data_IF_631539812197
#
_entry.id   IF_631539812197
#
_cell.length_a   1.000
_cell.length_b   1.000
_cell.length_c   1.000
_cell.angle_alpha   90.00
_cell.angle_beta   90.00
_cell.angle_gamma   90.00
#
_symmetry.space_group_name_H-M   'P 1'
#
loop_
_entity.id
_entity.type
_entity.pdbx_description
1 polymer ?
#
# COMPACT_ATOMS: atom_id res chain seq x y z
N UNK A 1 6.50 6.77 5.54
CA UNK A 1 6.08 5.40 4.76
C UNK A 1 6.91 4.39 5.41
N UNK A 2 8.45 4.01 5.55
CA UNK A 2 8.63 2.90 6.35
C UNK A 2 8.06 2.92 7.84
N UNK A 3 8.34 3.58 8.42
CA UNK A 3 7.38 3.81 9.88
C UNK A 3 6.16 3.27 9.71
N UNK A 4 5.39 3.40 9.02
CA UNK A 4 4.55 2.94 8.82
C UNK A 4 3.89 1.66 8.85
N UNK A 5 4.95 0.99 7.35
CA UNK A 5 4.90 -0.52 7.44
C UNK A 5 5.55 -1.29 8.68
N UNK A 6 6.24 -0.39 8.90
CA UNK A 6 7.30 -1.30 9.84
C UNK A 6 6.13 -1.31 11.54
N UNK A 7 5.41 -0.50 11.52
CA UNK A 7 4.54 -0.53 12.77
C UNK A 7 3.73 -1.91 12.45
N UNK A 8 2.76 -2.07 11.05
CA UNK A 8 1.77 -3.12 10.63
C UNK A 8 2.75 -4.59 10.67
N UNK A 9 3.80 -4.59 10.10
CA UNK A 9 4.58 -6.27 10.12
C UNK A 9 4.42 -6.41 11.97
N UNK A 10 5.02 -5.24 12.58
CA UNK A 10 5.29 -5.81 14.22
C UNK A 10 4.15 -6.47 14.54
N UNK A 11 2.92 -5.39 14.43
CA UNK A 11 1.44 -5.87 15.15
C UNK A 11 1.13 -7.01 14.34
N UNK A 12 1.22 -7.40 13.22
CA UNK A 12 1.21 -8.82 12.69
C UNK A 12 1.70 -9.47 13.17
N UNK A 13 3.09 -9.44 13.38
CA UNK A 13 3.46 -10.86 13.40
C UNK A 13 3.52 -11.06 15.26
N UNK A 14 3.25 -9.63 16.12
CA UNK A 14 2.63 -10.25 17.13
C UNK A 14 1.43 -11.25 17.58
N UNK A 15 0.68 -10.46 16.79
CA UNK A 15 -0.57 -11.29 16.54
C UNK A 15 -0.64 -12.56 15.67
N UNK A 16 0.63 -13.31 15.19
CA UNK A 16 1.02 -14.27 14.61
C UNK A 16 -0.02 -14.56 13.38
N UNK A 17 -0.21 -13.48 12.72
CA UNK A 17 -1.04 -13.64 11.22
C UNK A 17 -0.53 -13.56 10.48
N UNK A 18 -0.16 -14.35 9.50
CA UNK A 18 -0.06 -14.57 8.08
C UNK A 18 -0.48 -12.95 7.37
N UNK A 19 0.33 -12.68 6.76
CA UNK A 19 -0.45 -11.42 5.38
C UNK A 19 0.91 -11.77 4.86
N UNK A 20 0.27 -11.45 3.52
CA UNK A 20 1.08 -11.32 1.97
C UNK A 20 1.44 -10.06 1.71
N UNK A 21 2.29 -9.35 0.98
CA UNK A 21 2.79 -8.20 0.50
C UNK A 21 2.66 -8.05 -0.83
N UNK A 22 1.49 -6.88 -1.23
CA UNK A 22 0.77 -6.53 -2.60
C UNK A 22 1.53 -4.79 -2.65
N UNK A 23 2.14 -4.56 -3.39
CA UNK A 23 2.16 -3.36 -4.43
C UNK A 23 0.85 -3.01 -5.08
N UNK A 24 0.61 -1.68 -5.24
CA UNK A 24 -0.49 -1.74 -6.00
C UNK A 24 -0.37 -1.52 -7.33
N UNK A 25 1.03 -1.19 -7.71
CA UNK A 25 1.40 -1.37 -9.54
C UNK A 25 0.93 -2.84 -9.64
N UNK A 26 1.78 -3.61 -8.70
CA UNK A 26 1.50 -4.87 -9.59
C UNK A 26 0.35 -5.69 -9.42
N UNK A 27 -0.98 -5.08 -9.15
CA UNK A 27 -2.12 -5.30 -8.95
C UNK A 27 -3.05 -4.87 -10.02
N UNK A 28 -2.64 -3.74 -10.59
CA UNK A 28 -3.25 -3.66 -11.73
C UNK A 28 -2.69 -4.38 -13.26
N UNK A 29 -1.42 -5.25 -13.34
CA UNK A 29 -1.57 -6.19 -14.67
C UNK A 29 -1.78 -7.08 -14.45
N UNK A 30 -1.63 -7.58 -13.05
CA UNK A 30 -2.53 -9.06 -12.63
C UNK A 30 -2.96 -9.07 -11.30
N UNK A 31 -4.52 -8.97 -11.21
CA UNK A 31 -4.84 -9.26 -9.56
C UNK A 31 -5.02 -10.27 -8.96
N UNK A 32 -4.44 -11.70 -10.18
CA UNK A 32 -5.04 -13.24 -9.38
C UNK A 32 -4.02 -13.25 -8.33
N UNK A 33 -2.51 -12.77 -7.59
CA UNK A 33 -2.44 -13.03 -6.68
C UNK A 33 -2.72 -12.51 -5.59
N UNK A 34 -3.59 -11.43 -5.48
CA UNK A 34 -4.18 -10.87 -4.28
C UNK A 34 -5.49 -11.34 -4.43
N UNK A 35 -6.31 -12.05 -5.46
CA UNK A 35 -7.35 -12.44 -5.25
C UNK A 35 -7.29 -14.49 -4.74
N UNK A 36 -5.86 -14.79 -5.16
CA UNK A 36 -6.23 -16.00 -4.39
C UNK A 36 -5.12 -16.12 -3.12
N UNK A 37 -4.51 -14.84 -2.31
CA UNK A 37 -4.45 -14.54 -1.12
C UNK A 37 -5.67 -14.41 -0.36
N UNK A 38 -7.12 -13.61 -0.85
CA UNK A 38 -8.13 -13.43 -0.11
C UNK A 38 -8.96 -14.43 0.21
N UNK A 39 -8.60 -15.18 -1.15
CA UNK A 39 -9.34 -17.06 -1.25
C UNK A 39 -8.88 -17.70 -0.01
N UNK A 40 -7.47 -17.66 -0.03
CA UNK A 40 -6.73 -18.40 0.90
C UNK A 40 -7.12 -18.68 2.43
N UNK A 41 -7.52 -16.81 2.67
CA UNK A 41 -7.69 -15.92 3.88
C UNK A 41 -8.43 -16.39 4.05
N UNK A 42 -9.95 -16.31 3.26
CA UNK A 42 -11.55 -17.31 3.47
C UNK A 42 -11.04 -18.16 3.60
N UNK A 43 -11.04 -19.00 3.35
CA UNK A 43 -10.93 -20.40 3.08
C UNK A 43 -11.65 -20.93 1.88
N UNK A 44 -11.70 -20.00 1.01
CA UNK A 44 -12.61 -20.11 -0.23
C UNK A 44 -11.33 -21.00 -1.24
N UNK A 45 -12.20 -21.52 -2.20
CA UNK A 45 -11.65 -21.92 -3.96
C UNK A 45 -11.58 -20.69 -4.30
N UNK A 46 -10.59 -20.53 -5.47
CA UNK A 46 -10.05 -19.24 -6.13
C UNK A 46 -11.33 -19.40 -7.09
N UNK A 47 -12.18 -18.14 -7.37
CA UNK A 47 -13.06 -18.33 -8.47
C UNK A 47 -12.14 -18.22 -9.55
N UNK A 48 -13.25 -19.49 -10.16
CA UNK A 48 -12.98 -19.61 -11.88
C UNK A 48 -13.34 -18.12 -12.92
N UNK A 49 -12.33 -17.64 -13.94
CA UNK A 49 -12.63 -16.55 -14.36
C UNK A 49 -11.72 -15.80 -15.03
N UNK A 50 -11.95 -14.94 -15.93
CA UNK A 50 -10.74 -13.86 -16.22
C UNK A 50 -11.07 -12.62 -15.41
N UNK A 51 -9.96 -12.24 -14.46
CA UNK A 51 -9.96 -10.74 -14.15
C UNK A 51 -9.05 -9.97 -15.09
N UNK A 52 -10.48 -8.95 -15.42
CA UNK A 52 -10.06 -7.87 -15.70
C UNK A 52 -10.05 -6.68 -14.55
N UNK A 53 -8.80 -5.35 -15.00
CA UNK A 53 -8.71 -4.57 -14.38
C UNK A 53 -8.74 -3.20 -15.65
N UNK A 54 -9.77 -2.42 -14.94
CA UNK A 54 -10.25 -1.22 -15.63
C UNK A 54 -9.22 -0.21 -15.33
N UNK A 55 -8.60 0.05 -14.89
CA UNK A 55 -7.79 0.52 -13.82
C UNK A 55 -6.26 0.31 -14.68
N UNK A 56 -5.71 1.85 -14.91
CA UNK A 56 -4.30 1.78 -15.64
C UNK A 56 -2.96 2.74 -14.24
N UNK A 57 -2.05 2.32 -14.37
CA UNK A 57 -1.24 2.87 -13.81
C UNK A 57 -0.85 4.00 -13.83
N UNK A 58 -1.16 4.51 -13.21
CA UNK A 58 -0.84 6.73 -13.11
C UNK A 58 0.01 6.77 -12.75
N UNK A 59 1.07 6.32 -14.29
CA UNK A 59 2.36 6.62 -13.55
C UNK A 59 3.01 6.90 -15.13
N UNK A 60 2.39 8.16 -15.04
CA UNK A 60 3.51 9.09 -16.92
C UNK A 60 4.86 9.96 -16.37
N UNK A 61 5.26 10.33 -17.54
CA UNK A 61 6.33 11.47 -17.03
C UNK A 61 6.07 12.40 -16.43
N UNK A 62 4.84 12.96 -16.53
CA UNK A 62 4.28 14.17 -15.73
C UNK A 62 3.97 13.69 -13.98
N UNK A 63 3.82 12.44 -13.58
CA UNK A 63 3.82 12.22 -12.43
C UNK A 63 5.09 11.78 -11.62
N UNK A 64 6.34 11.38 -12.65
CA UNK A 64 7.34 11.19 -12.93
C UNK A 64 8.23 12.56 -12.38
N UNK A 65 8.14 13.44 -13.14
CA UNK A 65 8.79 14.80 -13.07
C UNK A 65 8.22 15.27 -11.52
N UNK A 66 6.79 15.43 -11.03
CA UNK A 66 6.38 15.67 -9.82
C UNK A 66 7.10 14.88 -8.49
N UNK A 67 7.21 13.52 -8.39
CA UNK A 67 7.57 12.74 -7.77
C UNK A 67 9.31 13.27 -7.71
N UNK A 68 9.78 13.41 -8.63
CA UNK A 68 10.91 13.62 -8.76
C UNK A 68 11.56 15.20 -8.05
N UNK A 69 10.75 16.01 -8.30
CA UNK A 69 10.62 17.72 -7.81
C UNK A 69 10.47 17.31 -6.32
N UNK A 70 9.28 16.43 -6.03
CA UNK A 70 8.88 16.21 -4.35
C UNK A 70 10.06 16.16 -3.39
N UNK A 71 11.24 14.80 -4.27
CA UNK A 71 11.89 14.66 -3.56
C UNK A 71 13.41 15.27 -3.08
N UNK A 72 13.32 16.13 -4.26
CA UNK A 72 14.58 17.19 -4.24
C UNK A 72 14.18 17.71 -3.43
N UNK A 73 12.63 18.93 -3.19
CA UNK A 73 12.68 19.69 -2.39
C UNK A 73 12.22 19.67 -1.00
N UNK A 74 11.98 17.87 -0.55
CA UNK A 74 12.36 17.32 0.61
C UNK A 74 13.54 17.12 0.92
N UNK A 75 14.63 17.05 0.14
CA UNK A 75 16.13 17.21 0.45
C UNK A 75 16.35 18.80 0.98
N UNK A 76 16.03 19.43 0.37
CA UNK A 76 16.22 21.25 1.28
C UNK A 76 15.00 21.93 2.34
N UNK A 77 14.73 20.43 3.29
CA UNK A 77 14.50 20.85 4.44
C UNK A 77 13.27 21.66 4.80
N UNK A 78 12.68 22.47 3.88
CA UNK A 78 11.59 22.80 4.33
C UNK A 78 10.17 22.75 3.86
N UNK A 79 10.08 21.16 3.62
CA UNK A 79 8.71 20.70 3.48
C UNK A 79 8.54 20.26 4.28
N UNK A 80 8.97 19.44 4.81
CA UNK A 80 8.71 18.68 6.57
C UNK A 80 8.03 19.44 7.44
N UNK A 81 8.48 20.81 7.84
CA UNK A 81 8.21 21.85 8.52
C UNK A 81 6.75 22.61 8.43
N UNK A 82 6.27 22.06 7.38
CA UNK A 82 4.69 22.69 6.49
C UNK A 82 3.76 21.29 6.96
N UNK A 83 4.33 19.95 7.04
CA UNK A 83 3.49 19.17 7.19
C UNK A 83 2.45 19.15 9.07
N UNK A 84 1.20 18.44 8.82
CA UNK A 84 0.82 19.31 10.13
C UNK A 84 1.18 17.62 11.34
N UNK A 85 2.12 18.12 12.12
CA UNK A 85 2.74 17.41 13.09
C UNK A 85 1.91 16.48 13.48
N UNK A 86 0.16 16.61 13.46
CA UNK A 86 -0.06 14.80 14.07
C UNK A 86 -0.42 14.29 12.90
N UNK A 87 0.37 12.91 13.22
CA UNK A 87 -0.20 11.89 12.58
C UNK A 87 -1.81 11.35 13.30
N UNK A 88 -2.90 10.75 12.86
CA UNK A 88 -3.49 10.23 13.06
C UNK A 88 -3.68 9.19 13.78
N UNK A 89 -4.05 8.82 15.31
CA UNK A 89 -3.66 8.05 16.61
C UNK A 89 -4.20 6.56 15.54
N UNK A 90 -3.15 6.13 15.66
CA UNK A 90 -2.83 4.54 15.04
C UNK A 90 -3.55 3.53 16.27
N UNK A 91 -4.67 3.34 15.81
CA UNK A 91 -5.68 2.67 17.41
C UNK A 91 -6.48 1.69 16.25
N UNK A 92 -6.73 0.32 17.35
CA UNK A 92 -7.60 -0.63 16.85
C UNK A 92 -8.85 -0.04 16.55
N UNK A 93 -9.59 0.75 17.25
CA UNK A 93 -10.89 0.94 16.40
C UNK A 93 -10.92 1.90 14.63
N UNK A 94 -9.61 1.53 13.95
CA UNK A 94 -9.47 2.16 13.19
C UNK A 94 -9.84 0.98 11.76
N UNK A 95 -9.58 -0.29 12.14
CA UNK A 95 -10.08 -1.61 11.22
C UNK A 95 -11.37 -1.91 11.34
N UNK A 96 -12.57 -1.15 12.11
CA UNK A 96 -13.84 -1.67 12.11
C UNK A 96 -14.77 -0.61 11.50
#
# INVERSE_FOLDING_TARGET
IEQSYAFWEAYLRLADLHYDHFFYEDLLDDPRPYVASVARQLSMEMPDGEFETNLRLQRDDLTEDWAERFRNDVKSEDLLAHLPRKVAPRNISNLA
#
